data_IF_110329291012
#
_entry.id   IF_110329291012
#
_cell.length_a   1.000
_cell.length_b   1.000
_cell.length_c   1.000
_cell.angle_alpha   90.00
_cell.angle_beta   90.00
_cell.angle_gamma   90.00
#
_symmetry.space_group_name_H-M   'P 1'
#
loop_
_entity.id
_entity.type
_entity.pdbx_description
1 polymer ?
#
# COMPACT_ATOMS: atom_id res chain seq x y z
N UNK A 1 49.52 1.18 30.09
CA UNK A 1 48.13 0.32 29.68
C UNK A 1 47.46 0.61 29.28
N UNK A 2 46.27 0.16 28.41
CA UNK A 2 45.12 0.99 27.31
C UNK A 2 44.18 0.34 28.37
N UNK A 3 43.17 0.63 29.02
CA UNK A 3 42.24 0.25 29.57
C UNK A 3 41.28 0.14 29.02
N UNK A 4 40.87 -0.42 27.64
CA UNK A 4 39.99 -0.59 27.00
C UNK A 4 39.27 -2.09 26.96
N UNK A 5 38.68 -2.43 27.79
CA UNK A 5 38.16 -3.20 27.87
C UNK A 5 36.46 -3.07 27.20
N UNK A 6 36.70 -3.16 25.57
CA UNK A 6 35.75 -3.20 25.00
C UNK A 6 34.75 -4.53 25.52
N UNK A 7 33.91 -4.99 26.94
CA UNK A 7 32.91 -5.43 26.51
C UNK A 7 31.77 -5.80 25.42
N UNK A 8 32.19 -6.80 24.64
CA UNK A 8 30.94 -6.97 23.77
C UNK A 8 29.75 -6.96 24.05
N UNK A 9 29.32 -5.96 24.74
CA UNK A 9 27.64 -6.58 25.31
C UNK A 9 26.82 -7.20 23.86
N UNK A 10 26.05 -7.65 24.46
CA UNK A 10 25.34 -8.96 23.34
C UNK A 10 24.29 -7.89 23.21
N UNK A 11 24.48 -7.60 21.78
CA UNK A 11 23.21 -6.96 21.02
C UNK A 11 21.73 -7.63 20.72
N UNK A 12 22.28 -8.96 19.96
CA UNK A 12 21.58 -9.54 19.49
C UNK A 12 21.63 -11.16 19.87
N UNK A 13 20.72 -11.92 19.81
CA UNK A 13 20.64 -12.89 20.44
C UNK A 13 19.24 -14.06 20.60
N UNK A 14 19.43 -15.13 20.24
CA UNK A 14 18.13 -16.49 19.88
C UNK A 14 18.43 -17.05 21.05
N UNK A 15 16.72 -16.90 21.65
CA UNK A 15 16.92 -17.72 23.29
C UNK A 15 16.81 -18.32 22.98
N UNK A 16 16.37 -19.90 24.25
CA UNK A 16 15.97 -21.59 23.90
C UNK A 16 15.05 -21.07 23.23
N UNK A 17 13.99 -20.54 23.50
CA UNK A 17 12.39 -20.85 22.85
C UNK A 17 12.45 -20.23 21.38
N UNK A 18 13.68 -19.38 21.09
CA UNK A 18 13.71 -19.06 19.55
C UNK A 18 13.40 -17.62 19.23
N UNK A 19 13.41 -16.97 20.23
CA UNK A 19 12.88 -15.71 20.26
C UNK A 19 14.12 -14.87 19.76
N UNK A 20 13.89 -13.74 18.81
CA UNK A 20 15.30 -12.69 18.66
C UNK A 20 15.23 -11.75 19.97
N UNK A 21 15.84 -11.52 20.95
CA UNK A 21 16.23 -10.69 21.75
C UNK A 21 17.22 -9.43 21.20
N UNK A 22 16.50 -8.25 20.98
CA UNK A 22 17.73 -7.19 20.85
C UNK A 22 17.57 -6.35 22.49
N UNK A 23 18.58 -6.45 22.62
CA UNK A 23 19.24 -6.07 24.14
C UNK A 23 19.08 -4.16 24.49
N UNK A 24 18.11 -4.35 25.29
CA UNK A 24 18.01 -2.75 25.63
C UNK A 24 19.58 -1.34 25.75
N UNK A 25 18.78 -0.72 24.83
CA UNK A 25 19.88 0.37 24.52
C UNK A 25 20.52 0.20 23.11
N UNK A 26 20.87 -0.70 22.84
CA UNK A 26 21.56 -1.71 21.74
C UNK A 26 20.71 -1.33 20.39
N UNK A 27 20.61 -0.49 20.15
CA UNK A 27 20.30 0.15 19.03
C UNK A 27 18.77 -0.29 17.94
N UNK A 28 18.26 0.20 16.66
CA UNK A 28 16.99 -0.63 16.36
C UNK A 28 17.22 -1.80 15.31
N UNK A 29 16.65 -2.60 15.28
CA UNK A 29 16.25 -3.57 14.37
C UNK A 29 16.22 -3.02 13.00
N UNK A 30 17.50 -2.77 11.87
CA UNK A 30 17.73 -2.14 11.21
C UNK A 30 17.95 -3.16 10.00
N UNK A 31 17.21 -3.26 9.03
CA UNK A 31 17.83 -3.74 7.22
C UNK A 31 18.73 -2.65 6.67
N UNK A 32 19.94 -3.20 6.39
CA UNK A 32 20.77 -2.69 5.80
C UNK A 32 20.06 -2.76 3.84
N UNK A 33 19.93 -1.43 3.75
CA UNK A 33 19.43 -0.56 2.48
C UNK A 33 19.91 0.30 1.84
N UNK A 34 19.86 0.63 0.97
CA UNK A 34 20.93 1.63 0.15
C UNK A 34 20.47 2.76 0.66
N UNK A 35 18.99 3.49 0.87
CA UNK A 35 18.24 4.38 1.03
C UNK A 35 17.88 4.21 3.04
N UNK A 36 18.35 5.23 3.33
CA UNK A 36 17.95 5.41 4.94
C UNK A 36 16.49 5.25 5.72
N UNK A 37 16.61 4.50 7.13
CA UNK A 37 14.95 4.40 7.53
C UNK A 37 14.58 3.46 7.00
N UNK A 38 14.66 2.26 5.83
CA UNK A 38 13.87 1.31 5.76
C UNK A 38 14.13 0.45 6.66
N UNK A 39 12.87 -0.38 6.54
CA UNK A 39 12.37 -1.71 7.37
C UNK A 39 12.07 -2.58 5.94
N UNK A 40 12.78 -3.86 5.94
CA UNK A 40 12.05 -5.12 5.23
C UNK A 40 12.26 -5.88 5.90
N UNK A 41 11.16 -7.48 5.06
CA UNK A 41 10.89 -8.77 6.07
C UNK A 41 10.32 -9.41 4.99
N UNK A 42 10.99 -10.46 4.21
CA UNK A 42 10.36 -10.73 3.36
C UNK A 42 11.58 -11.48 2.22
N UNK A 43 11.50 -12.37 1.25
CA UNK A 43 11.57 -12.84 0.08
C UNK A 43 11.74 -11.77 -0.86
N UNK A 44 12.51 -11.29 -1.42
CA UNK A 44 12.83 -10.04 -2.38
C UNK A 44 11.84 -8.47 -1.65
N UNK A 45 11.36 -8.95 -0.34
CA UNK A 45 10.73 -7.10 0.04
C UNK A 45 11.86 -6.14 -0.02
N UNK A 46 11.48 -5.34 -0.99
CA UNK A 46 12.03 -3.92 -1.01
C UNK A 46 13.30 -4.24 -2.10
N UNK A 47 14.12 -5.22 -2.59
CA UNK A 47 14.50 -5.39 -3.51
C UNK A 47 15.38 -4.59 -4.26
N UNK A 48 14.55 -3.56 -4.61
CA UNK A 48 15.29 -2.26 -5.76
C UNK A 48 15.13 -0.71 -4.91
N UNK A 49 14.80 -1.11 -3.34
CA UNK A 49 15.48 0.07 -3.08
C UNK A 49 16.16 0.46 -2.42
N UNK A 50 16.80 1.73 -3.37
CA UNK A 50 18.43 2.55 -3.49
C UNK A 50 18.03 3.58 -2.79
N UNK A 51 19.36 4.52 -3.26
CA UNK A 51 19.51 5.60 -2.43
C UNK A 51 18.55 6.87 -2.58
N UNK A 52 17.81 6.70 -2.49
CA UNK A 52 16.34 8.06 -2.81
C UNK A 52 15.26 7.14 -2.22
N UNK A 53 15.04 5.97 -2.23
CA UNK A 53 13.76 5.74 -0.80
C UNK A 53 14.04 5.58 -0.15
N UNK A 54 13.81 6.19 1.09
CA UNK A 54 13.40 6.27 2.46
C UNK A 54 12.27 6.26 3.29
N UNK A 55 12.63 5.77 4.68
CA UNK A 55 11.23 5.41 5.57
C UNK A 55 9.80 4.67 5.03
N UNK A 56 10.85 3.85 3.90
CA UNK A 56 9.69 2.46 3.63
C UNK A 56 9.38 1.23 4.87
N UNK A 57 7.97 0.75 5.00
CA UNK A 57 8.35 -0.27 5.59
C UNK A 57 7.44 -1.61 4.87
N UNK A 58 8.57 -1.98 4.53
CA UNK A 58 7.87 -4.08 3.26
C UNK A 58 8.01 -5.02 4.25
N UNK A 59 7.01 -5.41 4.09
CA UNK A 59 6.92 -7.12 5.22
C UNK A 59 5.96 -7.59 4.41
N UNK A 60 6.82 -9.09 3.74
CA UNK A 60 5.88 -10.10 3.03
C UNK A 60 6.86 -10.64 1.66
N UNK A 61 6.36 -11.62 1.19
CA UNK A 61 7.07 -11.96 -0.21
C UNK A 61 6.84 -11.45 -1.30
N UNK A 62 7.94 -10.74 -1.90
CA UNK A 62 7.92 -10.10 -2.89
C UNK A 62 7.00 -8.20 -2.54
N UNK A 63 7.51 -7.95 -1.36
CA UNK A 63 6.30 -6.38 -1.28
C UNK A 63 7.02 -5.32 -1.26
N UNK A 64 6.78 -4.38 -2.40
CA UNK A 64 7.60 -3.15 -2.40
C UNK A 64 8.57 -3.92 -3.06
N UNK A 65 8.41 -4.85 -4.22
CA UNK A 65 10.33 -5.41 -4.71
C UNK A 65 10.96 -4.49 -5.59
N UNK A 66 9.87 -3.48 -6.33
CA UNK A 66 10.55 -2.40 -7.35
C UNK A 66 10.68 -0.76 -6.91
N UNK A 67 10.27 -0.84 -5.65
CA UNK A 67 10.50 0.26 -5.08
C UNK A 67 11.55 0.66 -5.01
N UNK A 68 11.65 2.18 -5.72
CA UNK A 68 13.80 2.60 -6.13
C UNK A 68 13.79 3.44 -5.74
N UNK A 69 12.98 4.94 -5.56
CA UNK A 69 12.97 6.17 -4.99
C UNK A 69 11.85 6.38 -4.22
N UNK A 70 11.12 5.65 -4.01
CA UNK A 70 9.61 6.42 -3.35
C UNK A 70 9.77 5.88 -2.00
N UNK A 71 9.41 6.85 -1.26
CA UNK A 71 9.55 7.59 0.66
C UNK A 71 7.79 7.00 0.89
N UNK A 72 8.09 6.63 2.10
CA UNK A 72 7.23 6.33 2.94
C UNK A 72 5.93 5.28 2.76
N UNK A 73 6.72 4.61 2.27
CA UNK A 73 5.49 3.71 1.61
C UNK A 73 5.24 2.00 2.75
N UNK A 74 4.36 2.00 3.39
CA UNK A 74 3.92 1.03 3.70
C UNK A 74 3.14 -0.47 3.00
N UNK A 75 4.31 -1.32 2.78
CA UNK A 75 3.97 -2.03 2.14
C UNK A 75 3.32 -3.81 3.04
N UNK A 76 2.95 -3.96 3.22
CA UNK A 76 2.19 -5.13 4.27
C UNK A 76 1.56 -6.57 3.64
N UNK A 77 2.06 -7.12 3.04
CA UNK A 77 1.19 -9.04 2.46
C UNK A 77 2.28 -9.35 1.20
N UNK A 78 1.42 -10.67 0.70
CA UNK A 78 2.44 -10.72 -0.37
C UNK A 78 2.53 -9.77 -1.39
N UNK A 79 2.67 -9.96 -2.53
CA UNK A 79 3.19 -8.73 -3.29
C UNK A 79 2.17 -7.46 -3.27
N UNK A 80 1.89 -6.80 -2.04
CA UNK A 80 1.58 -5.38 -1.76
C UNK A 80 2.75 -4.44 -1.94
N UNK A 81 2.22 -4.13 -3.22
CA UNK A 81 2.88 -2.62 -3.82
C UNK A 81 3.55 -3.24 -4.67
N UNK A 82 4.23 -4.22 -4.89
CA UNK A 82 5.04 -4.95 -6.25
C UNK A 82 5.88 -4.13 -7.27
N UNK A 83 5.32 -3.51 -7.64
CA UNK A 83 5.49 -2.66 -8.87
C UNK A 83 5.74 -0.75 -8.31
N UNK A 84 5.53 -0.91 -7.16
CA UNK A 84 5.86 0.56 -6.92
C UNK A 84 6.88 1.03 -7.02
N UNK A 85 7.75 2.18 -7.84
CA UNK A 85 8.98 2.98 -8.03
C UNK A 85 9.22 4.03 -7.77
N UNK A 86 8.71 4.98 -7.99
CA UNK A 86 8.78 6.20 -7.54
C UNK A 86 7.71 6.68 -6.49
N UNK A 87 6.74 6.06 -6.25
CA UNK A 87 4.99 6.15 -5.84
C UNK A 87 4.99 6.61 -4.44
N UNK A 88 5.10 7.44 -3.67
CA UNK A 88 5.27 7.74 -2.56
C UNK A 88 3.64 7.83 -1.35
N UNK A 89 4.37 7.33 -0.31
CA UNK A 89 3.02 7.89 1.08
C UNK A 89 2.01 7.06 0.85
N UNK A 90 2.31 5.68 0.14
CA UNK A 90 1.33 4.68 -0.41
C UNK A 90 1.05 3.76 1.37
N UNK A 91 -0.47 3.42 1.90
CA UNK A 91 -0.31 2.55 2.97
C UNK A 91 -0.93 1.26 2.12
N UNK A 92 -0.19 0.02 1.84
CA UNK A 92 -0.79 -0.96 1.18
C UNK A 92 -0.81 -2.22 2.28
N UNK A 93 -1.79 -2.60 2.15
CA UNK A 93 -1.98 -3.70 3.02
C UNK A 93 -2.98 -5.06 2.62
N UNK A 94 -2.05 -6.28 2.82
CA UNK A 94 -3.40 -7.07 1.70
C UNK A 94 -2.42 -7.89 0.94
N UNK A 95 -3.16 -8.99 0.52
CA UNK A 95 -2.27 -9.97 -0.99
C UNK A 95 -3.14 -8.76 -1.96
N UNK A 96 -1.44 -9.12 -2.80
CA UNK A 96 -2.10 -7.76 -4.06
C UNK A 96 -2.67 -6.63 -3.48
N UNK A 97 -2.26 -6.07 -2.54
CA UNK A 97 -3.14 -4.79 -2.45
C UNK A 97 -1.83 -4.20 -3.07
N UNK A 98 -2.88 -2.81 -3.87
CA UNK A 98 -2.00 -2.17 -5.04
C UNK A 98 -0.84 -2.72 -5.70
N UNK A 99 -1.06 -3.70 -5.73
CA UNK A 99 0.37 -4.24 -6.97
C UNK A 99 0.59 -3.84 -8.09
N UNK A 100 -0.46 -3.26 -8.90
CA UNK A 100 0.28 -2.23 -9.66
C UNK A 100 0.77 -0.30 -9.72
N UNK A 101 0.55 -0.39 -8.59
CA UNK A 101 0.73 1.43 -8.24
C UNK A 101 2.23 1.71 -8.87
N UNK A 102 2.76 2.04 -9.92
CA UNK A 102 3.44 2.05 -9.75
C UNK A 102 4.10 4.12 -9.72
N UNK A 103 3.67 4.95 -9.67
CA UNK A 103 3.94 6.26 -9.91
C UNK A 103 2.85 7.28 -8.33
N UNK A 104 1.61 6.18 -8.58
CA UNK A 104 0.81 6.89 -7.69
C UNK A 104 0.78 7.46 -6.71
N UNK A 105 0.38 7.97 -5.93
CA UNK A 105 0.99 8.57 -4.17
C UNK A 105 -0.21 8.65 -2.95
N UNK A 106 0.04 8.59 -1.95
CA UNK A 106 -0.94 9.38 -1.46
C UNK A 106 -2.16 8.17 -0.85
N UNK A 107 -2.30 6.88 -1.40
CA UNK A 107 -3.38 6.09 -1.79
C UNK A 107 -3.38 5.41 -0.40
N UNK A 108 -4.23 5.30 0.36
CA UNK A 108 -4.37 3.65 0.79
C UNK A 108 -5.54 2.53 0.42
N UNK A 109 -4.95 1.40 1.29
CA UNK A 109 -5.24 0.16 -0.38
C UNK A 109 -5.47 -0.74 0.90
N UNK A 110 -6.13 -1.52 1.39
CA UNK A 110 -6.49 -2.28 2.66
C UNK A 110 -7.76 -3.49 2.61
N UNK A 111 -6.72 -4.67 1.91
CA UNK A 111 -7.61 -5.80 2.13
C UNK A 111 -6.71 -6.80 0.17
N UNK A 112 -7.14 -8.33 0.31
CA UNK A 112 -6.99 -8.39 -1.01
C UNK A 112 -7.26 -7.69 -2.62
N UNK A 113 -6.44 -7.17 -3.28
CA UNK A 113 -6.83 -6.78 -4.60
C UNK A 113 -7.15 -5.32 -4.89
N UNK A 114 -6.88 -4.53 -3.18
CA UNK A 114 -7.22 -3.79 -3.53
C UNK A 114 -6.70 -2.72 -4.22
N UNK A 115 -7.26 -1.58 -5.45
CA UNK A 115 -6.48 -0.64 -5.88
C UNK A 115 -5.42 -1.57 -6.56
N UNK A 116 -6.50 -2.53 -7.11
CA UNK A 116 -5.39 -3.77 -7.99
C UNK A 116 -4.53 -3.10 -9.22
N UNK A 117 -5.03 -2.35 -10.04
CA UNK A 117 -4.47 -2.06 -11.44
C UNK A 117 -4.02 -0.53 -11.62
N UNK A 118 -4.56 0.27 -10.48
CA UNK A 118 -3.78 1.46 -10.19
C UNK A 118 -2.64 2.00 -10.36
N UNK A 119 -2.47 2.69 -11.70
CA UNK A 119 -0.77 2.55 -11.89
C UNK A 119 -0.56 4.20 -11.09
N UNK A 120 -1.18 5.52 -11.91
CA UNK A 120 -1.15 6.14 -11.58
C UNK A 120 -1.38 6.93 -10.91
N UNK A 121 -3.07 7.15 -10.50
CA UNK A 121 -3.78 7.03 -9.77
C UNK A 121 -3.42 7.41 -8.09
N UNK A 122 -3.65 9.25 -7.69
CA UNK A 122 -3.50 9.21 -6.51
C UNK A 122 -4.27 9.35 -5.30
N UNK A 123 -4.02 9.39 -3.98
CA UNK A 123 -5.15 10.04 -3.23
C UNK A 123 -6.33 8.80 -3.06
N UNK A 124 -6.29 8.01 -3.60
CA UNK A 124 -7.32 7.22 -3.30
C UNK A 124 -7.59 6.42 -1.73
N UNK A 125 -8.74 6.00 -1.29
CA UNK A 125 -9.24 4.95 -0.26
C UNK A 125 -9.70 4.00 -0.53
N UNK A 126 -8.91 2.35 -0.79
CA UNK A 126 -9.90 1.09 -0.94
C UNK A 126 -9.57 0.51 0.46
N UNK A 127 -10.62 0.29 0.92
CA UNK A 127 -10.67 -0.60 2.14
C UNK A 127 -11.26 -1.88 1.82
N UNK A 128 -10.85 -2.99 1.82
CA UNK A 128 -11.99 -4.50 1.58
C UNK A 128 -11.55 -4.98 0.19
N UNK A 129 -11.40 -6.27 -0.01
CA UNK A 129 -11.34 -6.72 -0.94
C UNK A 129 -11.87 -6.40 -1.91
N UNK A 130 -11.15 -6.39 -3.05
CA UNK A 130 -11.59 -6.16 -4.20
C UNK A 130 -12.24 -4.67 -4.38
N UNK A 131 -11.63 -3.76 -3.65
CA UNK A 131 -12.08 -2.03 -3.79
C UNK A 131 -11.28 -1.80 -4.61
N UNK A 132 -12.27 -0.55 -5.63
CA UNK A 132 -11.50 0.00 -6.59
C UNK A 132 -10.45 -1.05 -6.92
N UNK A 133 -10.97 -2.10 -7.96
CA UNK A 133 -9.66 -3.09 -8.37
C UNK A 133 -9.38 -2.72 -9.35
N UNK A 134 -10.61 -2.28 -10.43
CA UNK A 134 -10.47 -1.56 -11.69
C UNK A 134 -9.91 -0.28 -12.11
N UNK A 135 -9.44 0.69 -10.81
CA UNK A 135 -9.50 1.84 -10.92
C UNK A 135 -7.62 1.99 -11.83
N UNK A 136 -7.90 3.05 -12.55
CA UNK A 136 -6.34 3.12 -13.45
C UNK A 136 -6.92 4.10 -14.10
N UNK A 137 -5.87 5.26 -14.29
CA UNK A 137 -5.46 6.28 -14.82
C UNK A 137 -4.04 6.58 -16.16
N UNK A 138 -4.51 7.10 -17.47
CA UNK A 138 -3.28 7.04 -18.03
C UNK A 138 -2.02 8.32 -18.19
N UNK A 139 -2.14 8.60 -16.45
CA UNK A 139 -1.41 9.58 -16.41
C UNK A 139 -1.79 9.99 -14.80
N UNK A 140 -0.32 10.96 -14.02
CA UNK A 140 -1.07 11.50 -12.95
C UNK A 140 -1.74 12.03 -12.55
N UNK A 141 -2.75 11.20 -12.02
CA UNK A 141 -4.39 12.13 -11.75
C UNK A 141 -4.68 11.94 -9.90
N UNK A 142 -5.14 12.97 -9.41
CA UNK A 142 -5.92 12.81 -8.09
C UNK A 142 -7.37 12.62 -8.25
N UNK A 143 -7.37 11.29 -8.37
CA UNK A 143 -8.75 10.39 -8.27
C UNK A 143 -9.56 10.63 -7.28
N UNK A 144 -9.33 10.80 -6.49
CA UNK A 144 -9.89 11.06 -4.79
C UNK A 144 -11.29 9.97 -4.50
N UNK A 145 -10.74 9.28 -4.78
CA UNK A 145 -12.13 8.03 -4.59
C UNK A 145 -12.03 7.32 -3.47
N UNK A 146 -13.16 7.18 -2.63
CA UNK A 146 -13.41 6.52 -0.95
C UNK A 146 -14.03 5.32 -1.43
N UNK A 147 -13.25 4.58 -1.26
CA UNK A 147 -14.57 2.94 -1.52
C UNK A 147 -14.08 2.14 0.04
N UNK A 148 -14.90 1.99 0.27
CA UNK A 148 -15.06 1.45 1.89
C UNK A 148 -16.18 0.15 1.69
N UNK A 149 -15.52 -1.14 1.45
CA UNK A 149 -16.38 -2.63 1.56
C UNK A 149 -15.79 -3.69 0.70
N UNK A 150 -16.50 -4.54 0.48
CA UNK A 150 -16.36 -5.81 -0.55
C UNK A 150 -16.57 -5.27 -1.66
N UNK A 151 -15.86 -5.11 -2.74
CA UNK A 151 -16.34 -4.80 -3.84
C UNK A 151 -17.13 -3.81 -4.18
N UNK A 152 -16.32 -2.26 -2.85
CA UNK A 152 -17.04 -1.12 -3.44
C UNK A 152 -16.43 -0.56 -4.73
N UNK A 153 -16.81 -0.13 -5.52
CA UNK A 153 -16.72 0.91 -6.68
C UNK A 153 -15.54 -0.16 -7.61
N UNK A 154 -15.90 -1.75 -7.52
CA UNK A 154 -15.05 -2.65 -8.06
C UNK A 154 -14.32 -2.13 -9.49
N UNK A 155 -15.56 -1.84 -10.38
CA UNK A 155 -15.42 -1.41 -11.93
C UNK A 155 -15.05 0.45 -11.67
N UNK A 156 -14.86 0.60 -11.17
CA UNK A 156 -14.39 2.44 -11.75
C UNK A 156 -13.06 2.28 -11.93
N UNK A 157 -13.09 3.00 -13.35
CA UNK A 157 -11.71 2.89 -14.13
C UNK A 157 -11.71 4.49 -13.72
N UNK A 158 -11.87 5.47 -14.84
CA UNK A 158 -11.59 6.47 -14.57
C UNK A 158 -12.04 7.59 -14.20
N UNK A 159 -13.34 6.94 -13.65
CA UNK A 159 -14.02 8.16 -12.48
C UNK A 159 -13.58 8.52 -11.37
N UNK A 160 -13.47 10.11 -10.84
CA UNK A 160 -12.46 10.65 -9.82
C UNK A 160 -13.98 11.08 -8.73
N UNK A 161 -13.81 11.29 -7.48
CA UNK A 161 -14.44 11.92 -6.47
C UNK A 161 -15.47 11.38 -6.23
N UNK A 162 -15.28 10.30 -6.11
CA UNK A 162 -16.73 8.98 -5.61
C UNK A 162 -16.09 8.32 -4.47
N UNK A 163 -17.86 8.86 -3.66
CA UNK A 163 -17.78 8.26 -2.01
C UNK A 163 -18.70 7.00 -2.42
N UNK A 164 -18.20 5.77 -1.86
CA UNK A 164 -18.27 4.45 -2.12
C UNK A 164 -18.25 3.72 -0.63
N UNK A 165 -19.64 3.44 0.14
CA UNK A 165 -19.02 2.98 1.25
C UNK A 165 -20.67 1.81 1.27
N UNK A 166 -20.02 0.46 1.46
CA UNK A 166 -20.68 -0.49 1.51
C UNK A 166 -20.44 -1.64 0.66
N UNK A 167 -20.88 -2.76 0.99
CA UNK A 167 -20.60 -3.82 -0.03
C UNK A 167 -21.23 -4.07 -1.21
N UNK A 168 -20.69 -3.83 -2.45
CA UNK A 168 -21.07 -3.82 -3.45
C UNK A 168 -21.75 -2.65 -4.34
N UNK A 169 -21.54 -1.31 -3.29
CA UNK A 169 -21.82 -0.61 -3.63
C UNK A 169 -21.18 0.43 -4.72
N UNK A 170 -21.59 1.33 -5.68
CA UNK A 170 -21.02 1.17 -6.88
C UNK A 170 -20.18 0.54 -7.83
N UNK A 171 -20.57 -0.73 -7.65
CA UNK A 171 -19.46 -1.91 -8.01
C UNK A 171 -19.75 -1.84 -10.07
N UNK A 172 -20.65 -1.29 -10.34
CA UNK A 172 -20.84 -1.22 -11.74
C UNK A 172 -20.58 0.47 -12.53
N UNK A 173 -20.20 1.18 -11.86
CA UNK A 173 -19.50 2.78 -11.94
C UNK A 173 -18.06 2.84 -12.70
N UNK A 174 -18.11 3.10 -13.74
CA UNK A 174 -17.40 3.00 -14.84
C UNK A 174 -16.48 4.19 -14.74
N UNK A 175 -16.60 4.95 -15.19
CA UNK A 175 -15.93 6.74 -15.54
C UNK A 175 -16.97 7.46 -15.08
N UNK A 176 -17.93 6.68 -14.33
CA UNK A 176 -18.86 7.97 -13.16
C UNK A 176 -18.09 8.85 -12.31
N UNK A 177 -17.96 9.90 -12.02
CA UNK A 177 -17.35 11.04 -10.92
C UNK A 177 -18.74 11.82 -9.94
N UNK A 178 -18.36 11.90 -9.08
CA UNK A 178 -18.80 12.58 -8.12
C UNK A 178 -20.08 11.77 -7.43
N UNK A 179 -20.20 10.80 -7.38
CA UNK A 179 -21.03 10.22 -7.08
C UNK A 179 -20.81 9.66 -5.00
N UNK A 180 -22.21 9.75 -4.15
CA UNK A 180 -22.21 9.09 -3.29
C UNK A 180 -22.95 7.86 -2.90
N UNK A 181 -22.42 6.31 -3.00
CA UNK A 181 -22.95 5.41 -2.47
C UNK A 181 -23.04 4.90 -1.35
N UNK A 182 -24.02 4.89 -0.70
CA UNK A 182 -23.58 4.00 0.79
C UNK A 182 -24.68 3.36 0.83
N UNK A 183 -24.34 2.10 1.32
CA UNK A 183 -25.59 0.61 1.50
C UNK A 183 -24.78 -0.14 0.73
N UNK A 184 -25.34 -0.93 1.10
CA UNK A 184 -25.32 -2.21 0.47
C UNK A 184 -25.86 -1.91 -0.89
N UNK A 185 -25.39 -2.49 -1.88
CA UNK A 185 -25.95 -2.68 -3.36
C UNK A 185 -26.24 -0.84 -3.76
N UNK A 186 -26.27 0.41 -3.22
CA UNK A 186 -26.16 1.83 -3.52
C UNK A 186 -25.45 1.41 -4.77
N UNK A 187 -26.47 2.36 -5.94
CA UNK A 187 -25.73 2.53 -6.97
C UNK A 187 -25.56 1.41 -7.59
N UNK A 188 -25.75 0.03 -8.01
CA UNK A 188 -25.37 -0.64 -8.12
C UNK A 188 -25.77 -0.95 -9.99
N UNK A 189 -26.74 -0.40 -9.95
CA UNK A 189 -27.29 -0.35 -11.37
C UNK A 189 -26.86 0.91 -12.23
N UNK A 190 -26.18 1.79 -11.37
CA UNK A 190 -25.64 3.21 -12.05
C UNK A 190 -24.08 2.80 -13.12
N UNK A 191 -23.83 3.20 -14.40
CA UNK A 191 -22.55 2.66 -14.86
C UNK A 191 -21.87 3.99 -14.98
N UNK A 192 -22.38 5.42 -15.80
CA UNK A 192 -22.36 6.74 -16.28
C UNK A 192 -22.73 7.89 -15.45
N UNK A 193 -23.72 7.73 -14.77
CA UNK A 193 -24.00 8.81 -14.17
C UNK A 193 -23.03 9.26 -13.16
N UNK A 194 -23.09 10.78 -12.70
CA UNK A 194 -22.38 11.50 -12.38
C UNK A 194 -22.95 12.53 -11.18
N UNK A 195 -22.93 12.93 -9.89
CA UNK A 195 -23.21 13.41 -9.27
C UNK A 195 -24.58 12.65 -8.60
N UNK A 196 -24.70 11.32 -8.88
CA UNK A 196 -25.87 10.47 -7.89
C UNK A 196 -25.64 10.28 -6.77
N UNK A 197 -26.24 10.57 -5.89
CA UNK A 197 -26.56 9.90 -4.26
C UNK A 197 -27.39 8.90 -3.88
N UNK A 198 -27.25 8.05 -3.66
CA UNK A 198 -28.40 6.94 -3.19
C UNK A 198 -27.48 5.74 -1.94
#
# INVERSE_FOLDING_TARGET
APSGSTTLAERLRIDASGNIIIAAGAGTLSTATAGTSNFRAGVNAGDALASGGIQNVVVGDEAGTTISTGDGNVAVGYKAGEAVTTGSYNTLSGWNAGIDITEGNNNVAVGDASLFTNTEGSRSVAIGSNALLTQNYSGATNALNTAVGYSAGQRVTTGVQNTIVGALAGDHLTNASFNVAVGINALTADTLGSSSTA
#
